data_IF_016076869925
#
_entry.id   IF_016076869925
#
_cell.length_a   1.000
_cell.length_b   1.000
_cell.length_c   1.000
_cell.angle_alpha   90.00
_cell.angle_beta   90.00
_cell.angle_gamma   90.00
#
_symmetry.space_group_name_H-M   'P 1'
#
loop_
_entity.id
_entity.type
_entity.pdbx_description
1 polymer ?
#
# COMPACT_ATOMS: atom_id res chain seq x y z
N UNK A 1 4.62 2.05 21.02
CA UNK A 1 4.74 2.96 21.14
C UNK A 1 3.21 3.84 21.32
N UNK A 2 2.93 5.34 21.58
CA UNK A 2 1.28 5.35 21.80
C UNK A 2 0.90 5.98 19.96
N UNK A 3 -0.24 5.33 19.73
CA UNK A 3 -0.63 5.86 18.37
C UNK A 3 -0.86 7.19 18.00
N UNK A 4 -0.87 8.51 19.01
CA UNK A 4 -1.11 9.61 19.09
C UNK A 4 0.15 9.89 18.32
N UNK A 5 1.33 9.65 19.36
CA UNK A 5 2.61 9.79 18.58
C UNK A 5 3.01 10.18 17.03
N UNK A 6 3.01 9.04 16.56
CA UNK A 6 2.69 8.62 15.62
C UNK A 6 2.14 9.31 14.00
N UNK A 7 0.72 9.75 14.91
CA UNK A 7 0.06 10.71 14.06
C UNK A 7 0.36 12.24 13.59
N UNK A 8 0.98 13.17 15.10
CA UNK A 8 1.91 14.06 15.20
C UNK A 8 2.89 14.02 14.27
N UNK A 9 3.73 12.80 14.35
CA UNK A 9 5.20 13.22 13.86
C UNK A 9 4.71 12.91 11.51
N UNK A 10 3.36 12.47 11.41
CA UNK A 10 2.89 11.82 10.22
C UNK A 10 2.63 13.59 9.62
N UNK A 11 1.97 14.10 10.59
CA UNK A 11 1.18 15.08 10.13
C UNK A 11 1.96 16.23 9.96
N UNK A 12 3.20 16.18 10.53
CA UNK A 12 4.50 16.94 10.38
C UNK A 12 5.38 16.73 8.82
N UNK A 13 5.52 15.43 8.61
CA UNK A 13 6.05 14.80 7.25
C UNK A 13 5.05 15.24 6.37
N UNK A 14 3.93 15.14 6.51
CA UNK A 14 3.13 15.69 5.12
C UNK A 14 2.72 16.81 5.00
N UNK A 15 2.91 17.37 5.94
CA UNK A 15 2.51 19.43 5.71
C UNK A 15 4.27 19.75 5.05
N UNK A 16 5.34 18.97 5.04
CA UNK A 16 6.10 19.37 4.15
C UNK A 16 6.52 18.82 3.08
N UNK A 17 5.94 18.09 2.41
CA UNK A 17 5.61 17.23 1.32
C UNK A 17 7.27 16.59 1.13
N UNK A 18 7.59 15.36 2.09
CA UNK A 18 8.82 15.12 2.07
C UNK A 18 8.59 14.00 2.41
N UNK A 19 10.09 13.12 1.72
CA UNK A 19 10.37 11.94 2.07
C UNK A 19 10.65 11.60 3.79
N UNK A 20 9.71 10.11 4.45
CA UNK A 20 9.96 9.70 5.85
C UNK A 20 11.70 9.30 5.50
N UNK A 21 12.74 9.91 5.71
CA UNK A 21 14.23 9.83 5.81
C UNK A 21 14.83 9.60 7.38
N UNK A 22 15.69 8.86 7.77
CA UNK A 22 15.70 8.89 8.96
C UNK A 22 16.08 10.72 9.81
N UNK A 23 16.85 11.22 8.88
CA UNK A 23 16.61 12.22 9.39
C UNK A 23 16.10 13.29 9.64
N UNK A 24 14.89 13.47 9.00
CA UNK A 24 12.97 13.87 9.03
C UNK A 24 12.88 13.74 10.28
N UNK A 25 12.74 12.23 10.32
CA UNK A 25 11.86 11.52 11.57
C UNK A 25 12.74 11.78 12.77
N UNK A 26 13.88 11.49 12.89
CA UNK A 26 14.31 12.28 14.10
C UNK A 26 14.09 13.99 14.73
N UNK A 27 14.47 14.30 13.72
CA UNK A 27 14.02 16.04 13.81
C UNK A 27 12.44 16.19 14.58
N UNK A 28 11.97 15.30 13.58
CA UNK A 28 10.31 15.45 14.06
C UNK A 28 10.10 14.86 15.37
N UNK A 29 10.67 13.96 16.08
CA UNK A 29 10.43 13.20 17.19
C UNK A 29 11.34 13.91 17.93
N UNK A 30 12.30 15.10 18.09
CA UNK A 30 13.27 15.62 18.97
C UNK A 30 12.10 17.38 18.85
N UNK A 31 11.55 17.59 17.98
CA UNK A 31 10.54 18.68 17.93
C UNK A 31 9.39 18.37 18.88
N UNK A 32 8.96 16.84 19.29
CA UNK A 32 7.86 16.54 20.33
C UNK A 32 8.93 16.00 21.31
N UNK A 33 9.98 15.98 21.65
CA UNK A 33 10.31 16.24 22.68
C UNK A 33 11.12 14.83 23.27
N UNK A 34 11.34 14.31 21.77
CA UNK A 34 11.25 12.60 21.95
C UNK A 34 12.56 11.83 21.43
N UNK A 35 13.43 11.57 22.19
CA UNK A 35 14.54 11.03 21.89
C UNK A 35 14.76 9.41 22.18
N UNK A 36 14.57 9.34 21.02
CA UNK A 36 14.68 7.29 20.51
C UNK A 36 16.31 7.02 20.18
N UNK A 37 16.70 5.70 20.62
CA UNK A 37 18.01 5.00 20.06
C UNK A 37 17.62 4.96 18.09
N UNK A 38 18.61 4.66 17.63
CA UNK A 38 18.49 4.56 16.57
C UNK A 38 18.04 3.34 15.29
N UNK A 39 17.94 1.61 15.88
CA UNK A 39 17.53 1.15 15.67
C UNK A 39 15.84 1.43 15.94
N UNK A 40 15.24 2.02 16.79
CA UNK A 40 14.17 3.11 16.84
C UNK A 40 13.15 4.05 16.34
N UNK A 41 14.16 4.55 15.72
CA UNK A 41 14.06 5.70 14.84
C UNK A 41 14.18 5.11 13.32
N UNK A 42 15.02 4.13 12.99
CA UNK A 42 14.60 3.33 11.80
C UNK A 42 13.52 2.32 11.02
N UNK A 43 13.24 1.82 12.85
CA UNK A 43 11.80 1.26 12.42
C UNK A 43 10.54 1.84 12.05
N UNK A 44 10.91 3.09 13.05
CA UNK A 44 9.91 4.43 12.79
C UNK A 44 9.84 5.19 11.68
N UNK A 45 10.67 5.20 10.84
CA UNK A 45 11.21 5.69 9.34
C UNK A 45 10.52 4.65 8.52
N UNK A 46 10.91 3.23 8.48
CA UNK A 46 9.75 2.27 7.80
C UNK A 46 8.62 2.21 7.44
N UNK A 47 7.93 2.57 9.19
CA UNK A 47 6.55 2.02 9.38
C UNK A 47 6.00 3.52 8.86
N UNK A 48 6.50 4.56 9.00
CA UNK A 48 6.26 6.14 8.47
C UNK A 48 6.31 5.82 6.83
N UNK A 49 7.42 4.87 6.15
CA UNK A 49 7.51 5.48 5.25
C UNK A 49 6.26 4.53 4.40
N UNK A 50 6.00 3.49 5.16
CA UNK A 50 5.04 2.18 4.34
C UNK A 50 3.52 3.09 4.65
N UNK A 51 3.25 3.84 5.55
CA UNK A 51 2.02 4.68 5.61
C UNK A 51 1.85 5.93 4.45
N UNK A 52 2.79 6.29 4.29
CA UNK A 52 3.38 7.53 3.23
C UNK A 52 3.21 7.77 2.00
N UNK A 53 4.41 6.36 2.29
CA UNK A 53 4.52 5.83 0.38
C UNK A 53 4.19 4.36 0.20
N UNK A 54 3.79 3.46 1.15
CA UNK A 54 3.86 2.43 0.69
C UNK A 54 2.12 2.06 0.77
N UNK A 55 1.94 1.01 0.96
CA UNK A 55 0.23 0.13 0.28
C UNK A 55 -0.40 0.51 1.76
N UNK A 56 -0.27 0.71 2.87
CA UNK A 56 -0.41 1.23 4.19
C UNK A 56 -0.59 0.21 4.72
N UNK A 57 -1.94 -0.15 5.36
CA UNK A 57 -2.37 -1.60 5.56
C UNK A 57 -2.09 -2.74 5.05
N UNK A 58 -2.08 -2.60 3.93
CA UNK A 58 -2.10 -3.59 2.76
C UNK A 58 -0.93 -4.36 2.87
N UNK A 59 0.45 -3.54 3.38
CA UNK A 59 1.58 -3.65 3.41
C UNK A 59 2.24 -5.20 4.14
N UNK A 60 1.29 -5.39 5.00
CA UNK A 60 1.48 -7.03 5.33
C UNK A 60 1.06 -8.01 4.56
N UNK A 61 0.51 -7.42 3.70
CA UNK A 61 -0.26 -9.09 3.01
C UNK A 61 0.35 -9.11 1.49
N UNK A 62 1.15 -7.70 1.44
CA UNK A 62 2.13 -7.62 0.02
C UNK A 62 3.61 -8.66 0.14
N UNK A 63 3.16 -8.40 1.56
CA UNK A 63 4.88 -9.30 2.11
C UNK A 63 4.69 -10.84 2.43
N UNK A 64 3.78 -11.28 2.50
CA UNK A 64 3.43 -12.53 2.68
C UNK A 64 4.00 -12.97 1.38
N UNK A 65 4.47 -14.37 1.02
CA UNK A 65 5.44 -14.84 0.27
C UNK A 65 4.49 -15.81 -0.71
N UNK A 66 3.67 -16.06 -0.05
CA UNK A 66 2.38 -16.72 -1.23
C UNK A 66 1.18 -15.87 -1.44
N UNK A 67 0.53 -14.47 -1.73
CA UNK A 67 0.09 -13.74 -1.58
C UNK A 67 0.43 -12.88 -3.34
N UNK A 68 -0.67 -13.55 -3.98
CA UNK A 68 -0.57 -13.01 -5.32
C UNK A 68 -1.32 -11.73 -6.22
N UNK A 69 -2.33 -11.61 -5.19
CA UNK A 69 -3.19 -10.18 -5.48
C UNK A 69 -3.89 -10.34 -4.24
N UNK A 70 -3.94 -8.85 -3.86
CA UNK A 70 -4.85 -8.26 -3.16
C UNK A 70 -6.05 -7.01 -3.26
N UNK A 71 -7.26 -7.20 -2.86
CA UNK A 71 -8.20 -6.56 -3.73
C UNK A 71 -8.79 -5.57 -2.76
N UNK A 72 -9.23 -4.42 -2.79
CA UNK A 72 -10.33 -3.77 -1.88
C UNK A 72 -11.44 -3.65 -2.81
N UNK A 73 -12.58 -3.87 -2.14
CA UNK A 73 -13.89 -3.67 -2.71
C UNK A 73 -14.88 -3.31 -1.65
N UNK A 74 -13.86 -2.06 -1.32
CA UNK A 74 -14.69 -0.91 0.08
C UNK A 74 -14.12 -1.14 1.18
N UNK A 75 -14.40 -0.11 2.28
CA UNK A 75 -13.75 -0.38 3.47
C UNK A 75 -13.59 -1.45 4.44
N UNK A 76 -14.53 -2.33 4.09
CA UNK A 76 -14.37 -3.22 4.73
C UNK A 76 -14.68 -5.24 4.48
N UNK A 77 -14.16 -4.66 2.66
CA UNK A 77 -14.21 -5.66 1.42
C UNK A 77 -12.59 -6.27 1.53
N UNK A 78 -11.77 -6.54 2.32
CA UNK A 78 -10.34 -6.78 1.71
C UNK A 78 -10.54 -8.30 1.39
N UNK A 79 -9.80 -8.91 0.07
CA UNK A 79 -9.73 -9.87 -0.55
C UNK A 79 -7.99 -10.33 -0.85
N UNK A 80 -7.59 -11.87 -0.72
CA UNK A 80 -6.59 -11.79 -1.51
C UNK A 80 -6.81 -13.08 -1.63
N UNK A 81 -6.07 -13.51 -2.96
CA UNK A 81 -5.54 -14.93 -3.78
C UNK A 81 -4.46 -15.33 -3.11
N UNK A 82 -4.08 -16.59 -3.54
CA UNK A 82 -2.79 -17.27 -3.18
C UNK A 82 -2.49 -18.31 -4.70
N UNK A 83 -3.32 -17.99 -5.34
CA UNK A 83 -3.23 -19.01 -6.44
C UNK A 83 -4.52 -20.19 -6.47
N UNK A 84 -5.39 -19.48 -5.17
CA UNK A 84 -6.76 -20.68 -5.47
C UNK A 84 -8.21 -20.26 -5.54
N UNK A 85 -8.29 -19.39 -5.30
CA UNK A 85 -9.06 -18.27 -5.51
C UNK A 85 -9.32 -17.37 -4.34
N UNK A 86 -10.25 -16.68 -4.28
CA UNK A 86 -10.61 -14.98 -2.47
C UNK A 86 -10.44 -15.91 -1.88
N UNK A 87 -9.92 -15.21 -0.23
CA UNK A 87 -10.26 -15.54 0.79
C UNK A 87 -10.43 -13.99 1.26
N UNK A 88 -11.11 -13.88 2.43
CA UNK A 88 -10.69 -12.51 3.14
C UNK A 88 -10.15 -12.34 4.02
N UNK A 89 -9.16 -11.00 3.72
CA UNK A 89 -8.53 -10.62 4.88
C UNK A 89 -9.15 -9.94 6.17
N UNK A 90 -8.63 -10.21 6.87
CA UNK A 90 -9.23 -9.26 8.53
C UNK A 90 -8.63 -7.70 8.69
N UNK A 91 -7.52 -7.24 7.56
CA UNK A 91 -7.54 -6.02 7.35
C UNK A 91 -9.05 -5.04 6.79
N UNK A 92 -8.44 -3.81 7.13
CA UNK A 92 -9.70 -3.02 6.97
C UNK A 92 -9.11 -1.85 6.67
N UNK A 93 -10.27 -0.83 5.97
CA UNK A 93 -10.05 0.77 6.72
C UNK A 93 -11.42 1.38 7.29
N UNK A 94 -11.51 2.44 7.56
CA UNK A 94 -12.53 3.38 8.48
C UNK A 94 -13.72 3.66 7.89
N UNK A 95 -12.92 3.89 6.30
CA UNK A 95 -14.34 4.52 5.09
C UNK A 95 -13.21 4.27 4.05
N UNK A 96 -14.55 4.85 3.21
CA UNK A 96 -14.59 4.57 1.08
C UNK A 96 -13.31 5.61 1.47
N UNK A 97 -13.68 7.09 1.66
CA UNK A 97 -12.11 7.74 1.86
C UNK A 97 -10.71 7.45 2.05
N UNK A 98 -10.75 6.51 3.04
CA UNK A 98 -9.60 6.17 3.19
C UNK A 98 -8.99 5.43 2.21
N UNK A 99 -10.11 4.76 1.55
CA UNK A 99 -9.71 3.70 0.69
C UNK A 99 -9.15 4.70 -0.74
N UNK A 100 -10.21 6.03 -1.36
CA UNK A 100 -9.50 6.47 -2.10
C UNK A 100 -8.45 7.28 -1.94
N UNK A 101 -7.91 7.90 -0.60
CA UNK A 101 -6.57 8.50 -0.18
C UNK A 101 -5.66 7.76 -0.39
N UNK A 102 -5.85 5.93 -0.05
CA UNK A 102 -4.69 5.67 -0.40
C UNK A 102 -4.58 5.11 -1.68
N UNK A 103 -5.57 4.67 -2.86
CA UNK A 103 -5.67 4.69 -4.08
C UNK A 103 -4.96 5.76 -4.79
N UNK A 104 -5.19 6.87 -4.58
CA UNK A 104 -4.36 8.83 -4.85
C UNK A 104 -3.37 8.51 -4.54
N UNK A 105 -2.98 8.24 -3.41
CA UNK A 105 -1.42 8.11 -3.05
C UNK A 105 -0.69 7.17 -3.96
N UNK A 106 -1.13 5.44 -3.82
CA UNK A 106 -0.03 5.26 -4.91
C UNK A 106 0.30 5.05 -6.07
N UNK A 107 -1.17 5.56 -6.69
CA UNK A 107 -0.74 6.64 -8.16
C UNK A 107 -0.07 7.76 -8.09
N UNK A 108 0.11 8.37 -7.39
CA UNK A 108 0.78 9.91 -7.06
C UNK A 108 2.13 9.50 -6.69
N UNK A 109 2.36 8.17 -6.31
CA UNK A 109 3.79 7.52 -6.30
C UNK A 109 4.49 7.22 -7.45
N UNK A 110 3.54 6.62 -8.66
CA UNK A 110 3.74 6.45 -9.92
C UNK A 110 4.02 7.41 -11.11
N UNK A 111 3.70 8.87 -10.11
CA UNK A 111 3.32 10.23 -11.20
C UNK A 111 1.78 10.04 -12.23
N UNK A 112 1.16 9.01 -11.90
CA UNK A 112 0.01 8.85 -12.02
C UNK A 112 -1.22 9.45 -11.39
N UNK A 113 -2.45 10.46 -12.06
CA UNK A 113 -3.25 11.09 -11.41
C UNK A 113 -4.44 9.95 -10.92
N UNK A 114 -4.94 10.33 -10.17
CA UNK A 114 -6.56 9.86 -9.70
C UNK A 114 -7.56 10.93 -8.96
N UNK A 115 -8.25 11.08 -9.73
CA UNK A 115 -8.97 12.13 -9.73
C UNK A 115 -10.44 12.16 -9.91
N UNK A 116 -11.30 13.35 -9.60
CA UNK A 116 -12.68 13.11 -10.73
C UNK A 116 -12.44 12.91 -12.32
N UNK A 117 -12.04 14.03 -12.69
CA UNK A 117 -11.46 13.82 -14.15
C UNK A 117 -10.81 12.43 -14.73
N UNK A 118 -9.89 12.13 -14.06
CA UNK A 118 -9.38 10.96 -14.40
C UNK A 118 -9.83 9.43 -13.26
N UNK A 119 -10.88 9.31 -12.97
CA UNK A 119 -11.26 8.21 -12.25
C UNK A 119 -11.05 6.81 -12.01
N UNK A 120 -9.51 6.64 -12.34
CA UNK A 120 -9.51 4.99 -12.79
C UNK A 120 -8.21 5.72 -13.41
N UNK A 121 -7.18 4.47 -12.57
CA UNK A 121 -5.64 4.13 -13.33
C UNK A 121 -5.15 2.96 -12.73
N UNK A 122 -4.09 2.85 -13.81
CA UNK A 122 -3.40 2.04 -13.84
C UNK A 122 -1.59 1.81 -13.67
N UNK A 123 -1.03 1.75 -12.36
CA UNK A 123 0.27 2.48 -12.21
C UNK A 123 0.77 0.78 -11.73
N UNK A 124 2.34 1.55 -11.11
CA UNK A 124 3.28 0.24 -10.51
C UNK A 124 3.84 0.98 -9.07
N UNK A 125 3.70 0.39 -8.03
CA UNK A 125 4.47 0.36 -6.59
C UNK A 125 6.22 0.15 -7.01
N UNK A 126 6.91 0.90 -6.40
CA UNK A 126 8.45 0.44 -6.41
C UNK A 126 9.04 -0.87 -6.06
N UNK A 127 8.04 -1.21 -5.50
CA UNK A 127 8.32 -3.34 -5.61
C UNK A 127 8.13 -4.13 -6.99
N UNK A 128 7.15 -3.40 -7.84
CA UNK A 128 6.77 -4.15 -9.00
C UNK A 128 5.49 -4.24 -9.27
N UNK A 129 5.03 -3.97 -7.89
CA UNK A 129 3.41 -4.53 -7.32
C UNK A 129 2.33 -3.79 -8.52
N UNK A 130 1.64 -4.00 -9.54
CA UNK A 130 0.79 -3.61 -10.60
C UNK A 130 -0.26 -2.63 -9.82
N UNK A 131 -0.67 -1.80 -9.97
CA UNK A 131 -1.71 -1.41 -9.20
C UNK A 131 -3.05 -0.83 -10.39
N UNK A 132 -4.62 -1.20 -9.80
CA UNK A 132 -5.28 -1.23 -10.75
C UNK A 132 -6.32 -0.25 -9.77
N UNK A 133 -6.46 0.90 -9.67
CA UNK A 133 -7.32 1.55 -8.93
C UNK A 133 -8.85 2.16 -9.66
N UNK A 134 -10.22 1.95 -9.05
CA UNK A 134 -11.42 2.93 -9.55
C UNK A 134 -11.78 3.63 -8.50
N UNK A 135 -12.27 4.40 -8.61
CA UNK A 135 -13.13 5.71 -7.99
C UNK A 135 -14.30 5.90 -8.54
N UNK A 136 -15.23 6.60 -7.33
CA UNK A 136 -16.29 7.70 -7.97
C UNK A 136 -16.40 8.69 -9.23
N UNK A 137 -16.97 8.44 -10.09
CA UNK A 137 -18.28 8.14 -10.59
C UNK A 137 -18.76 6.42 -10.83
N UNK A 138 -17.33 6.05 -11.16
CA UNK A 138 -17.54 4.94 -12.06
C UNK A 138 -17.31 3.02 -11.21
N UNK A 139 -16.62 3.88 -10.05
CA UNK A 139 -17.55 2.65 -9.07
C UNK A 139 -18.04 2.73 -8.44
N UNK A 140 -19.49 2.61 -8.19
CA UNK A 140 -20.50 2.81 -7.84
C UNK A 140 -20.72 2.45 -6.02
N UNK A 141 -19.99 1.28 -5.96
CA UNK A 141 -20.42 1.03 -4.24
C UNK A 141 -19.06 1.50 -3.88
N UNK A 142 -18.34 2.16 -4.13
CA UNK A 142 -17.13 2.98 -3.33
C UNK A 142 -16.10 2.40 -4.19
N UNK A 143 -14.77 3.00 -3.85
CA UNK A 143 -13.39 3.02 -4.40
C UNK A 143 -13.30 1.70 -4.34
N UNK A 144 -12.22 1.06 -5.55
CA UNK A 144 -11.78 -0.53 -5.95
C UNK A 144 -10.66 -0.54 -6.20
N UNK A 145 -10.09 -1.37 -5.34
CA UNK A 145 -8.44 -1.16 -5.94
C UNK A 145 -7.68 -2.63 -6.07
N UNK A 146 -7.54 -2.86 -7.23
CA UNK A 146 -6.79 -4.41 -7.49
C UNK A 146 -5.01 -4.21 -7.24
N UNK A 147 -4.65 -4.85 -6.40
CA UNK A 147 -3.08 -5.00 -6.25
C UNK A 147 -2.63 -5.95 -6.57
N UNK A 148 -1.41 -5.95 -7.48
CA UNK A 148 -1.29 -7.90 -8.15
C UNK A 148 0.44 -7.62 -8.21
N UNK A 149 0.83 -8.81 -7.09
CA UNK A 149 2.58 -8.80 -6.53
C UNK A 149 2.74 -10.00 -7.92
N UNK A 150 4.60 -9.32 -8.24
CA UNK A 150 4.86 -9.92 -8.99
C UNK A 150 5.61 -11.33 -8.74
N UNK A 151 5.14 -12.53 -9.36
CA UNK A 151 5.84 -13.61 -8.97
C UNK A 151 7.54 -13.63 -8.70
N UNK A 152 7.86 -13.96 -7.45
CA UNK A 152 9.07 -14.07 -6.92
C UNK A 152 10.01 -15.04 -7.59
N UNK A 153 9.11 -16.11 -8.72
CA UNK A 153 10.17 -17.00 -9.43
C UNK A 153 9.47 -16.73 -10.45
N UNK A 154 10.64 -16.58 -11.87
CA UNK A 154 10.02 -17.69 -13.01
C UNK A 154 9.49 -18.82 -13.59
N UNK A 155 8.61 -19.40 -14.38
CA UNK A 155 8.83 -20.76 -14.21
C UNK A 155 9.41 -20.81 -14.75
N UNK A 156 10.08 -22.63 -15.21
CA UNK A 156 10.71 -22.99 -16.34
C UNK A 156 9.81 -23.74 -17.44
N UNK A 157 10.57 -24.29 -18.39
CA UNK A 157 9.14 -24.70 -19.50
C UNK A 157 8.86 -26.08 -18.89
N UNK A 158 9.60 -26.73 -18.11
CA UNK A 158 8.70 -27.68 -17.83
C UNK A 158 7.81 -27.51 -16.34
N UNK A 159 7.95 -26.03 -16.00
CA UNK A 159 6.76 -25.85 -14.85
C UNK A 159 5.63 -25.37 -15.61
N UNK A 160 5.53 -24.56 -17.02
CA UNK A 160 4.22 -24.71 -17.75
C UNK A 160 3.72 -25.41 -18.19
N UNK A 161 4.72 -26.55 -19.06
CA UNK A 161 4.13 -27.68 -18.95
C UNK A 161 3.07 -28.35 -17.77
N UNK A 162 3.93 -28.58 -16.25
CA UNK A 162 3.42 -29.47 -15.40
C UNK A 162 1.79 -28.26 -15.17
N UNK A 163 1.67 -27.20 -15.55
CA UNK A 163 0.65 -26.41 -14.98
C UNK A 163 -0.16 -26.41 -16.30
N UNK A 164 -0.08 -27.03 -17.10
CA UNK A 164 -0.74 -27.61 -18.39
C UNK A 164 -1.04 -25.69 -18.93
N UNK A 165 -0.38 -25.27 -19.45
CA UNK A 165 0.13 -23.93 -19.73
C UNK A 165 0.55 -23.75 -20.58
N UNK A 166 1.06 -25.11 -20.96
CA UNK A 166 1.80 -25.26 -22.87
C UNK A 166 1.57 -26.72 -22.91
N UNK A 167 1.99 -27.79 -24.04
CA UNK A 167 2.06 -28.74 -24.02
C UNK A 167 3.56 -29.11 -24.73
#
# INVERSE_FOLDING_TARGET
>A
MSQPLVDRVRARLVAGQADATPGRVASALRAEGIVLGDEAVLSLVESLRRELVGAGPLEILLQEGDVTDVLVNGPDAVWIDRGKGLERAAVGFGSDGEVRRLAQRLAAADGRRLDDATPYVDARLIDGTRLHAVIAPIAIDGTVISLRVPRRQAFTLPDLVRMGSID
#
